data_IF_404761424607
#
_entry.id   IF_404761424607
#
_cell.length_a   1.000
_cell.length_b   1.000
_cell.length_c   1.000
_cell.angle_alpha   90.00
_cell.angle_beta   90.00
_cell.angle_gamma   90.00
#
_symmetry.space_group_name_H-M   'P 1'
#
loop_
_entity.id
_entity.type
_entity.pdbx_description
1 polymer ?
#
# COMPACT_ATOMS: atom_id res chain seq x y z
N UNK A 1 66.87 23.76 29.16
CA UNK A 1 65.99 24.07 27.71
C UNK A 1 65.22 22.65 27.45
N UNK A 2 64.25 22.69 27.04
CA UNK A 2 63.29 21.79 27.05
C UNK A 2 62.47 20.85 28.34
N UNK A 3 61.08 20.56 28.32
CA UNK A 3 59.80 21.00 27.78
C UNK A 3 58.42 20.99 28.64
N UNK A 4 57.76 22.11 28.86
CA UNK A 4 56.37 21.82 29.95
C UNK A 4 55.55 20.87 29.14
N UNK A 5 54.72 19.45 29.49
CA UNK A 5 53.83 18.92 29.84
C UNK A 5 53.10 18.82 30.67
N UNK A 6 51.71 20.11 31.07
CA UNK A 6 50.52 19.82 31.76
C UNK A 6 49.66 18.93 31.00
N UNK A 7 49.10 18.03 31.53
CA UNK A 7 48.18 17.19 31.48
C UNK A 7 46.64 18.25 32.02
N UNK A 8 46.13 18.69 31.34
CA UNK A 8 44.47 18.92 32.15
C UNK A 8 43.81 17.75 31.85
N UNK A 9 43.06 17.15 32.93
CA UNK A 9 41.90 16.44 32.49
C UNK A 9 40.91 17.17 32.89
N UNK A 10 40.20 17.38 31.79
CA UNK A 10 38.90 18.44 31.96
C UNK A 10 37.49 16.81 31.70
N UNK A 11 37.26 17.15 33.10
CA UNK A 11 35.87 16.31 33.10
C UNK A 11 35.37 17.36 32.88
N UNK A 12 34.11 16.75 31.59
CA UNK A 12 33.49 17.43 30.82
C UNK A 12 31.92 16.91 31.57
N UNK A 13 31.77 17.75 32.62
CA UNK A 13 30.31 17.26 33.34
C UNK A 13 29.05 17.56 32.45
N UNK A 14 28.62 16.54 31.32
CA UNK A 14 27.48 16.93 30.85
C UNK A 14 25.92 17.00 31.82
N UNK A 15 25.79 17.82 32.32
CA UNK A 15 24.67 18.42 32.89
C UNK A 15 23.36 17.78 31.89
N UNK A 16 22.95 16.82 31.96
CA UNK A 16 22.03 16.40 31.93
C UNK A 16 20.95 17.28 32.37
N UNK A 17 20.54 18.05 32.07
CA UNK A 17 18.92 18.92 31.97
C UNK A 17 17.92 18.18 31.20
N UNK A 18 17.44 17.26 32.40
CA UNK A 18 15.95 16.91 32.93
C UNK A 18 14.94 17.83 32.71
N UNK A 19 14.56 18.55 31.73
CA UNK A 19 13.45 19.59 32.03
C UNK A 19 12.81 18.34 32.50
N UNK A 20 12.50 18.45 33.68
CA UNK A 20 11.10 17.65 34.15
C UNK A 20 9.75 18.57 34.02
N UNK A 21 9.16 18.03 32.91
CA UNK A 21 7.84 18.83 32.60
C UNK A 21 7.05 18.23 33.57
N UNK A 22 6.38 19.18 34.37
CA UNK A 22 4.95 19.11 35.09
C UNK A 22 4.00 18.68 34.46
N UNK A 23 3.41 17.31 35.03
CA UNK A 23 2.68 16.64 34.52
C UNK A 23 0.88 17.62 34.85
N UNK A 24 0.90 18.60 33.59
CA UNK A 24 -0.77 19.27 33.61
C UNK A 24 -1.07 18.48 32.04
N UNK A 25 -1.97 17.86 32.28
CA UNK A 25 -2.47 16.68 31.22
C UNK A 25 -2.82 17.89 29.99
N UNK A 26 -2.22 18.04 29.34
CA UNK A 26 -2.20 19.11 27.76
C UNK A 26 -2.81 18.12 27.13
N UNK A 27 -3.13 18.51 25.84
CA UNK A 27 -3.29 18.10 24.16
C UNK A 27 -2.08 18.15 23.85
N UNK A 28 -2.08 16.68 22.76
CA UNK A 28 -0.82 16.40 22.28
C UNK A 28 -0.62 17.70 21.10
N UNK A 29 0.47 17.85 21.51
CA UNK A 29 1.13 19.27 20.20
C UNK A 29 1.31 19.24 18.97
N UNK A 30 1.53 17.52 18.05
CA UNK A 30 2.09 16.89 17.15
C UNK A 30 3.61 17.06 17.61
N UNK A 31 4.09 15.95 16.89
CA UNK A 31 5.82 15.77 16.75
C UNK A 31 5.89 14.97 15.59
N UNK A 32 7.33 15.60 14.70
CA UNK A 32 7.83 14.75 13.57
C UNK A 32 9.22 14.08 13.57
N UNK A 33 9.48 13.48 13.03
CA UNK A 33 10.51 12.55 12.67
C UNK A 33 11.44 13.72 12.91
N UNK A 34 11.51 15.08 12.54
CA UNK A 34 12.69 16.09 12.70
C UNK A 34 12.52 16.61 13.90
N UNK A 35 11.71 16.17 14.84
CA UNK A 35 11.73 16.36 16.12
C UNK A 35 12.38 15.43 16.85
N UNK A 36 13.03 14.60 16.56
CA UNK A 36 13.63 13.60 16.68
C UNK A 36 12.77 12.20 17.33
N UNK A 37 11.63 12.47 16.78
CA UNK A 37 10.53 11.26 17.23
C UNK A 37 11.48 9.83 15.98
N UNK A 38 10.98 8.89 16.62
CA UNK A 38 11.27 7.55 15.73
C UNK A 38 10.53 6.55 15.61
N UNK A 39 9.23 6.72 16.34
CA UNK A 39 8.04 5.64 16.72
C UNK A 39 8.15 4.77 17.93
N UNK A 40 7.49 3.97 18.03
CA UNK A 40 7.31 3.06 19.43
C UNK A 40 8.15 1.84 19.16
N UNK A 41 7.18 0.77 19.58
CA UNK A 41 7.68 -0.34 18.99
C UNK A 41 7.80 -0.78 18.27
N UNK A 42 7.55 0.29 16.92
CA UNK A 42 7.11 0.11 15.64
C UNK A 42 7.94 1.60 14.93
N UNK A 43 8.85 1.41 13.77
CA UNK A 43 9.58 2.90 13.35
C UNK A 43 8.60 3.63 12.86
N UNK A 44 8.61 4.58 12.97
CA UNK A 44 7.72 5.65 12.51
C UNK A 44 5.84 5.66 12.82
N UNK A 45 5.49 4.71 13.88
CA UNK A 45 4.08 4.92 13.99
C UNK A 45 3.84 4.23 15.86
N UNK A 46 2.91 4.39 16.22
CA UNK A 46 2.46 4.14 17.74
C UNK A 46 0.75 3.56 17.71
N UNK A 47 1.08 2.75 18.70
CA UNK A 47 -0.56 2.47 19.40
C UNK A 47 -1.04 4.20 19.91
N UNK A 48 -2.13 4.49 20.45
CA UNK A 48 -2.51 5.65 20.55
C UNK A 48 -2.17 5.69 21.89
N UNK A 49 -2.07 4.72 22.77
CA UNK A 49 -2.16 4.43 24.09
C UNK A 49 -0.52 4.51 24.55
N UNK A 50 0.35 4.46 23.57
CA UNK A 50 1.63 4.12 23.21
C UNK A 50 1.73 5.25 23.24
N UNK A 51 1.76 6.32 22.25
CA UNK A 51 2.20 7.87 21.68
C UNK A 51 1.54 8.83 23.48
N UNK A 52 0.51 8.55 23.21
CA UNK A 52 0.11 9.11 24.80
C UNK A 52 0.75 9.18 26.33
N UNK A 53 1.14 7.76 26.17
CA UNK A 53 2.17 7.05 27.51
C UNK A 53 3.62 7.88 27.33
N UNK A 54 3.64 7.93 26.53
CA UNK A 54 5.49 8.55 25.63
C UNK A 54 5.27 9.95 26.07
N UNK A 55 4.23 10.18 25.11
CA UNK A 55 4.42 12.06 25.05
C UNK A 55 3.64 12.92 26.79
N UNK A 56 2.67 11.88 26.98
CA UNK A 56 2.80 12.38 28.59
C UNK A 56 1.31 13.53 28.43
N UNK A 57 0.73 13.41 27.04
CA UNK A 57 -0.24 14.04 27.18
C UNK A 57 -1.59 13.04 26.70
N UNK A 58 -2.90 13.86 26.29
CA UNK A 58 -4.20 13.23 25.75
C UNK A 58 -4.76 13.83 24.52
N UNK A 59 -4.88 12.78 23.23
CA UNK A 59 -4.98 13.17 22.20
C UNK A 59 -6.56 13.48 21.80
N UNK A 60 -6.49 14.77 20.84
CA UNK A 60 -7.91 15.22 20.61
C UNK A 60 -7.58 15.06 19.14
N UNK A 61 -9.25 14.26 18.73
CA UNK A 61 -9.12 14.05 17.35
C UNK A 61 -9.77 15.58 16.65
N UNK A 62 -8.93 14.92 15.40
CA UNK A 62 -9.32 16.61 14.55
C UNK A 62 -9.60 16.15 13.31
N UNK A 63 -10.93 16.67 12.59
CA UNK A 63 -11.40 15.93 11.23
C UNK A 63 -10.67 16.77 10.15
N UNK A 64 -10.83 16.27 9.08
CA UNK A 64 -10.43 17.46 7.60
C UNK A 64 -11.72 18.37 7.84
N UNK A 65 -12.13 19.55 6.90
CA UNK A 65 -12.97 21.03 7.63
C UNK A 65 -13.88 20.17 5.94
N UNK A 66 -13.58 19.92 5.25
CA UNK A 66 -14.28 19.36 3.87
C UNK A 66 -14.96 17.70 4.20
N UNK A 67 -14.56 17.08 5.11
CA UNK A 67 -14.35 15.87 5.32
C UNK A 67 -16.45 15.32 5.09
N UNK A 68 -17.17 16.35 5.31
CA UNK A 68 -19.02 15.79 5.52
C UNK A 68 -19.39 16.31 3.53
N UNK A 69 -18.54 17.52 2.79
CA UNK A 69 -18.53 16.98 1.49
C UNK A 69 -18.22 16.70 0.66
N UNK A 70 -16.93 15.82 1.00
CA UNK A 70 -16.03 14.49 0.61
C UNK A 70 -17.45 13.58 0.52
N UNK A 71 -17.57 13.27 1.82
CA UNK A 71 -18.38 11.82 1.87
C UNK A 71 -19.72 11.69 1.59
N UNK A 72 -20.35 13.39 1.02
CA UNK A 72 -21.38 13.30 0.26
C UNK A 72 -21.17 12.74 -1.47
N UNK A 73 -20.08 12.86 -1.50
CA UNK A 73 -19.10 11.89 -3.45
C UNK A 73 -19.47 11.01 -3.20
N UNK A 74 -19.17 10.35 -2.27
CA UNK A 74 -19.19 8.73 -2.06
C UNK A 74 -20.27 7.99 -1.87
N UNK A 75 -21.15 7.65 -3.33
CA UNK A 75 -22.11 6.27 -3.51
C UNK A 75 -22.50 6.08 -2.57
N UNK A 76 -23.71 5.47 -1.49
CA UNK A 76 -23.61 5.05 -0.58
C UNK A 76 -23.77 5.37 0.72
N UNK A 77 -22.78 6.33 0.78
CA UNK A 77 -22.94 6.51 2.40
C UNK A 77 -23.73 8.02 2.76
N UNK A 78 -24.06 7.54 4.35
CA UNK A 78 -25.58 8.17 4.90
C UNK A 78 -24.54 8.99 6.20
N UNK A 79 -25.12 9.82 6.31
CA UNK A 79 -24.79 10.71 7.39
C UNK A 79 -23.21 11.02 7.60
N UNK A 80 -22.86 11.31 8.36
CA UNK A 80 -21.37 11.45 9.12
C UNK A 80 -21.14 11.67 10.72
N UNK A 81 -21.18 10.66 11.04
CA UNK A 81 -20.60 10.86 12.75
C UNK A 81 -19.50 12.02 12.71
N UNK A 82 -19.05 12.31 14.34
CA UNK A 82 -18.23 12.63 14.58
C UNK A 82 -16.85 11.96 14.83
N UNK A 83 -15.68 12.26 14.48
CA UNK A 83 -14.68 11.97 14.19
C UNK A 83 -14.00 10.59 14.93
N UNK A 84 -14.24 10.74 16.71
CA UNK A 84 -14.17 10.07 17.52
C UNK A 84 -15.08 9.29 17.73
N UNK A 85 -16.07 8.98 17.11
CA UNK A 85 -17.38 7.92 16.94
C UNK A 85 -16.89 7.01 15.13
N UNK A 86 -16.18 7.59 14.75
CA UNK A 86 -15.71 7.10 13.41
C UNK A 86 -14.38 6.55 13.36
N UNK A 87 -13.52 6.63 14.57
CA UNK A 87 -12.14 6.24 14.96
C UNK A 87 -12.19 4.58 15.37
N UNK A 88 -11.45 3.97 15.61
CA UNK A 88 -11.32 2.92 16.10
C UNK A 88 -11.18 3.76 17.74
N UNK A 89 -11.29 2.31 18.60
CA UNK A 89 -10.71 2.60 20.41
C UNK A 89 -9.72 2.92 20.30
N UNK A 90 -7.96 2.10 19.40
CA UNK A 90 -6.74 2.62 19.19
C UNK A 90 -6.75 2.97 17.81
N UNK A 91 -6.50 3.93 17.07
CA UNK A 91 -6.20 3.93 15.49
C UNK A 91 -4.61 4.33 15.93
N UNK A 92 -4.39 4.15 14.83
CA UNK A 92 -2.78 3.69 14.34
C UNK A 92 -1.97 5.14 14.11
N UNK A 93 -1.22 5.61 15.01
CA UNK A 93 -0.68 7.01 15.18
C UNK A 93 0.69 7.16 14.40
N UNK A 94 0.58 8.01 12.97
CA UNK A 94 1.60 7.76 12.19
C UNK A 94 2.39 8.98 12.71
N UNK A 95 3.70 8.85 12.63
CA UNK A 95 4.39 9.81 12.36
C UNK A 95 5.12 10.96 11.41
N UNK A 96 4.50 12.31 11.15
CA UNK A 96 4.78 12.13 9.83
C UNK A 96 6.26 12.87 9.94
N UNK A 97 6.97 12.32 8.44
CA UNK A 97 8.76 13.22 8.55
C UNK A 97 8.48 14.52 8.64
N UNK A 98 8.22 15.73 8.00
CA UNK A 98 8.80 17.21 7.97
C UNK A 98 8.33 17.70 9.17
N UNK A 99 7.08 18.02 8.82
CA UNK A 99 5.71 19.07 9.44
C UNK A 99 4.36 17.95 9.66
N UNK A 100 3.54 18.78 10.50
CA UNK A 100 2.08 17.81 10.69
C UNK A 100 1.47 18.48 9.44
N UNK A 101 1.10 17.75 8.72
CA UNK A 101 -0.15 17.98 7.52
C UNK A 101 -0.95 19.28 7.35
N UNK A 102 -1.58 19.55 6.24
CA UNK A 102 -2.76 20.96 5.90
C UNK A 102 -3.58 19.96 4.86
N UNK A 103 -4.82 20.15 5.64
CA UNK A 103 -6.49 19.55 4.91
C UNK A 103 -6.09 19.93 3.81
N UNK A 104 -6.38 19.63 2.95
CA UNK A 104 -7.41 20.26 1.51
C UNK A 104 -6.41 19.40 0.24
N UNK A 105 -7.10 20.02 -0.81
CA UNK A 105 -6.59 19.96 -2.23
C UNK A 105 -6.72 19.13 -3.04
N UNK A 106 -5.76 18.17 -4.04
CA UNK A 106 -6.79 17.27 -4.58
C UNK A 106 -4.74 17.32 -5.50
N UNK A 107 -4.33 15.45 -5.46
CA UNK A 107 -3.28 15.16 -6.07
C UNK A 107 -3.56 14.68 -6.95
N UNK A 108 -2.82 15.26 -8.10
CA UNK A 108 -3.19 14.56 -9.98
C UNK A 108 -1.95 14.21 -10.23
N UNK A 109 -2.40 12.80 -10.75
CA UNK A 109 -1.63 11.76 -11.27
C UNK A 109 -1.72 11.52 -12.65
N UNK A 110 -1.00 11.06 -13.48
CA UNK A 110 -1.30 10.16 -14.80
C UNK A 110 -0.96 8.88 -14.48
N UNK A 111 -1.75 7.97 -15.50
CA UNK A 111 -1.37 6.91 -15.96
C UNK A 111 -1.30 6.57 -17.36
N UNK A 112 -0.63 4.98 -17.99
CA UNK A 112 -0.94 5.35 -19.22
C UNK A 112 -2.44 4.56 -19.58
N UNK A 113 -2.77 4.16 -19.01
CA UNK A 113 -4.18 3.16 -19.23
C UNK A 113 -4.65 2.51 -17.51
N UNK A 114 -5.87 1.84 -17.46
CA UNK A 114 -6.17 1.45 -16.56
C UNK A 114 -5.24 0.73 -15.42
N UNK A 115 -4.81 -0.08 -16.10
CA UNK A 115 -3.80 -1.06 -15.63
C UNK A 115 -2.99 -0.96 -14.75
N UNK A 116 -2.37 -1.98 -13.60
CA UNK A 116 -1.59 -1.90 -13.08
C UNK A 116 0.12 -1.60 -14.05
N UNK A 117 1.12 -1.34 -13.06
CA UNK A 117 2.34 -1.02 -13.59
C UNK A 117 2.54 0.29 -14.63
N UNK A 118 1.35 1.30 -14.42
CA UNK A 118 1.40 2.39 -14.89
C UNK A 118 0.83 3.59 -14.03
N UNK A 119 -0.11 2.96 -12.75
CA UNK A 119 -0.82 3.77 -12.17
C UNK A 119 -0.12 3.89 -10.80
N UNK A 120 0.48 4.61 -10.11
CA UNK A 120 1.07 5.18 -8.79
C UNK A 120 -0.42 5.02 -7.68
N UNK A 121 -1.29 5.10 -8.29
CA UNK A 121 -2.33 5.21 -7.23
C UNK A 121 -2.81 4.00 -5.94
N UNK A 122 -2.54 2.83 -6.16
CA UNK A 122 -1.98 1.85 -5.57
C UNK A 122 -0.92 2.00 -4.19
N UNK A 123 -0.20 2.72 -4.58
CA UNK A 123 0.82 3.08 -3.58
C UNK A 123 0.66 4.24 -2.46
N UNK A 124 -0.17 4.98 -3.07
CA UNK A 124 -0.89 6.45 -1.93
C UNK A 124 -2.33 5.67 -1.35
N UNK A 125 -2.94 4.71 -1.50
CA UNK A 125 -4.17 4.33 -0.41
C UNK A 125 -4.16 3.15 0.10
N UNK A 126 -3.07 2.32 -0.70
CA UNK A 126 -3.60 1.10 -0.44
C UNK A 126 -3.07 0.32 1.35
N UNK A 127 -3.80 -0.65 1.77
CA UNK A 127 -3.73 -0.92 3.45
C UNK A 127 -4.08 -2.33 3.15
N UNK A 128 -2.91 -2.95 4.10
CA UNK A 128 -3.45 -4.46 4.39
C UNK A 128 -3.04 -4.41 6.24
N UNK A 129 -3.36 -5.84 6.56
CA UNK A 129 -3.23 -6.37 8.01
C UNK A 129 -2.00 -5.75 8.46
N UNK A 130 -0.73 -6.04 7.31
CA UNK A 130 0.20 -5.42 8.18
C UNK A 130 0.80 -4.63 6.59
N UNK A 131 1.85 -4.07 6.75
CA UNK A 131 3.18 -3.33 5.97
C UNK A 131 4.80 -3.47 6.49
N UNK A 132 5.25 -2.65 5.13
CA UNK A 132 7.13 -2.85 5.49
C UNK A 132 6.93 -1.15 6.26
N UNK A 133 7.54 -0.87 6.87
CA UNK A 133 7.97 0.48 7.57
C UNK A 133 8.54 1.05 6.06
N UNK A 134 9.00 2.20 6.63
CA UNK A 134 9.97 3.06 5.35
C UNK A 134 11.43 2.61 5.44
N UNK A 135 11.56 2.08 6.08
CA UNK A 135 13.15 1.24 6.24
C UNK A 135 13.65 0.16 5.27
N UNK A 136 11.62 0.21 4.84
CA UNK A 136 11.93 -1.25 4.03
C UNK A 136 12.11 -2.73 4.15
N UNK A 137 12.33 -2.79 5.32
CA UNK A 137 12.84 -4.37 6.05
C UNK A 137 11.99 -4.54 7.25
N UNK A 138 11.82 -3.55 7.96
CA UNK A 138 10.92 -4.27 8.94
C UNK A 138 9.56 -4.25 8.87
N UNK A 139 8.95 -5.33 9.26
CA UNK A 139 7.18 -5.69 9.16
C UNK A 139 6.38 -4.92 10.53
N UNK A 140 5.42 -4.70 9.61
CA UNK A 140 4.77 -3.54 10.96
C UNK A 140 3.14 -3.93 10.91
N UNK A 141 2.38 -3.73 11.98
CA UNK A 141 0.86 -3.35 11.97
C UNK A 141 0.80 -2.55 11.30
N UNK A 142 -0.58 -2.56 10.36
CA UNK A 142 -1.51 -1.51 10.02
C UNK A 142 -2.80 -1.41 9.95
N UNK A 143 -3.49 -2.02 9.44
CA UNK A 143 -5.28 -2.68 9.57
C UNK A 143 -5.24 -3.77 10.58
N UNK A 144 -4.09 -4.36 11.39
CA UNK A 144 -4.36 -5.32 12.19
C UNK A 144 -3.41 -4.33 13.63
N UNK A 145 -3.65 -4.31 14.72
CA UNK A 145 -3.33 -3.83 15.69
C UNK A 145 -2.08 -4.63 16.31
N UNK A 146 -2.30 -5.79 15.91
CA UNK A 146 -1.30 -7.19 16.33
C UNK A 146 -0.67 -8.25 15.99
N UNK A 147 -0.25 -8.84 15.89
CA UNK A 147 -0.11 -9.96 15.15
C UNK A 147 1.42 -10.85 16.08
N UNK A 148 1.21 -12.20 16.22
CA UNK A 148 1.80 -13.56 16.50
C UNK A 148 1.86 -14.90 15.74
N UNK A 149 3.41 -14.76 16.35
CA UNK A 149 2.91 -16.45 15.78
C UNK A 149 3.71 -16.97 16.64
N UNK A 150 2.94 -18.56 16.54
CA UNK A 150 3.45 -19.89 17.55
C UNK A 150 4.98 -20.29 17.27
N UNK A 151 5.55 -21.31 17.92
CA UNK A 151 6.81 -21.57 18.30
C UNK A 151 7.48 -22.20 17.18
N UNK A 152 6.25 -22.85 15.98
CA UNK A 152 6.76 -23.05 15.09
C UNK A 152 6.63 -22.80 14.29
N UNK A 153 5.80 -21.73 13.63
CA UNK A 153 5.53 -20.83 12.44
C UNK A 153 4.46 -21.77 11.26
N UNK A 154 3.63 -22.05 12.73
CA UNK A 154 2.20 -23.02 11.30
C UNK A 154 1.09 -22.30 12.03
N UNK A 155 1.01 -21.44 13.07
CA UNK A 155 -0.12 -20.49 13.33
C UNK A 155 0.43 -19.39 13.65
N UNK A 156 -0.52 -18.02 12.82
CA UNK A 156 -0.07 -17.05 12.83
C UNK A 156 -1.49 -16.00 13.62
N UNK A 157 -1.59 -15.51 14.55
CA UNK A 157 -2.67 -14.58 14.61
C UNK A 157 -3.00 -13.39 14.84
N UNK A 158 -4.03 -12.83 14.53
CA UNK A 158 -3.57 -11.31 14.47
C UNK A 158 -4.88 -10.83 15.31
N UNK A 159 -4.44 -9.42 15.81
CA UNK A 159 -5.64 -8.94 16.62
C UNK A 159 -6.40 -7.69 16.30
N UNK A 160 -6.91 -7.30 15.59
CA UNK A 160 -7.90 -6.18 15.28
C UNK A 160 -7.99 -4.86 16.07
N UNK A 161 -7.78 -4.15 15.25
CA UNK A 161 -8.56 -2.59 15.48
C UNK A 161 -10.11 -3.09 16.45
N UNK A 162 -10.19 -2.73 17.80
CA UNK A 162 -11.36 -2.62 18.39
C UNK A 162 -12.01 -1.40 17.75
N UNK A 163 -13.64 -1.14 17.48
CA UNK A 163 -13.87 -0.17 16.59
C UNK A 163 -14.07 0.08 15.37
N UNK A 164 -12.98 -0.79 14.50
CA UNK A 164 -12.64 -0.10 13.07
C UNK A 164 -13.90 -0.52 12.90
N UNK A 165 -14.20 0.78 11.30
CA UNK A 165 -15.17 0.66 10.61
C UNK A 165 -14.70 0.66 9.43
N UNK A 166 -15.29 -0.07 8.35
CA UNK A 166 -15.56 0.38 6.63
C UNK A 166 -15.78 1.72 6.19
N UNK A 167 -15.33 1.96 5.03
CA UNK A 167 -16.40 3.34 4.65
C UNK A 167 -17.49 4.02 4.58
N UNK A 168 -18.57 2.99 5.02
CA UNK A 168 -19.84 3.51 5.08
C UNK A 168 -20.34 2.84 6.84
N UNK A 169 -19.08 2.85 7.55
CA UNK A 169 -19.31 2.93 9.14
C UNK A 169 -20.23 1.43 9.32
N UNK A 170 -19.85 0.50 9.02
CA UNK A 170 -19.98 -0.97 9.22
C UNK A 170 -18.88 -1.51 9.86
N UNK A 171 -19.16 -2.16 10.59
CA UNK A 171 -18.03 -2.93 11.61
C UNK A 171 -16.62 -3.44 10.58
N UNK A 172 -15.67 -3.44 10.94
CA UNK A 172 -14.66 -3.86 10.23
C UNK A 172 -13.87 -5.51 11.49
N UNK A 173 -14.44 -6.92 11.19
CA UNK A 173 -14.06 -7.77 12.35
C UNK A 173 -13.30 -8.85 11.47
N UNK A 174 -13.35 -9.85 12.29
CA UNK A 174 -12.41 -10.64 11.54
C UNK A 174 -12.82 -12.09 10.52
N UNK A 175 -14.44 -11.79 10.69
CA UNK A 175 -15.53 -12.81 9.39
C UNK A 175 -14.69 -12.03 8.01
N UNK A 176 -13.99 -10.55 8.01
CA UNK A 176 -13.96 -10.17 6.81
C UNK A 176 -12.73 -10.65 6.02
N UNK A 177 -11.68 -10.93 7.22
CA UNK A 177 -10.41 -11.55 6.60
C UNK A 177 -10.89 -13.29 6.44
N UNK A 178 -11.68 -14.35 6.77
CA UNK A 178 -12.10 -15.59 6.86
C UNK A 178 -13.00 -15.05 5.34
N UNK A 179 -13.44 -14.67 5.42
CA UNK A 179 -14.31 -14.15 3.99
C UNK A 179 -13.65 -14.15 2.54
N UNK A 180 -12.94 -13.14 3.06
CA UNK A 180 -11.84 -13.28 1.53
C UNK A 180 -11.13 -14.61 2.10
N UNK A 181 -10.35 -14.98 2.72
CA UNK A 181 -9.96 -16.17 2.46
C UNK A 181 -10.50 -17.41 1.77
N UNK A 182 -11.10 -17.85 2.23
CA UNK A 182 -12.25 -19.21 1.75
C UNK A 182 -13.03 -18.80 0.96
N UNK A 183 -14.18 -18.35 0.95
CA UNK A 183 -15.56 -17.53 0.62
C UNK A 183 -14.92 -17.02 -1.08
N UNK A 184 -13.79 -16.40 -1.28
CA UNK A 184 -12.90 -15.58 -2.00
C UNK A 184 -12.33 -16.26 -3.02
N UNK A 185 -10.95 -16.38 -2.05
CA UNK A 185 -9.93 -16.51 -2.64
C UNK A 185 -9.55 -18.27 -3.16
N UNK A 186 -10.07 -18.84 -1.96
CA UNK A 186 -9.68 -20.21 -1.84
C UNK A 186 -11.41 -21.09 -2.56
N UNK A 187 -12.41 -20.25 -3.11
CA UNK A 187 -13.47 -20.77 -3.74
C UNK A 187 -13.37 -20.68 -5.15
N UNK A 188 -13.35 -22.09 -6.15
CA UNK A 188 -12.92 -22.68 -7.39
C UNK A 188 -14.54 -22.01 -7.97
N UNK A 189 -15.18 -22.15 -7.61
CA UNK A 189 -16.93 -20.91 -8.69
C UNK A 189 -16.12 -18.93 -8.97
N UNK A 190 -15.13 -18.28 -7.61
CA UNK A 190 -15.12 -17.36 -7.83
C UNK A 190 -13.59 -17.22 -8.47
N UNK A 191 -13.03 -18.41 -8.17
CA UNK A 191 -11.85 -18.48 -8.79
C UNK A 191 -11.09 -19.81 -9.13
N UNK A 192 -11.09 -20.10 -10.50
CA UNK A 192 -10.71 -21.11 -10.64
C UNK A 192 -9.59 -21.93 -10.60
N UNK A 193 -8.52 -21.09 -9.95
CA UNK A 193 -7.46 -21.33 -9.20
C UNK A 193 -6.60 -19.92 -7.95
N UNK A 194 -6.79 -20.67 -6.83
CA UNK A 194 -5.59 -20.22 -5.70
C UNK A 194 -4.30 -19.79 -6.36
N UNK A 195 -3.92 -18.80 -5.95
CA UNK A 195 -2.69 -18.05 -6.16
C UNK A 195 -1.91 -18.45 -6.06
N UNK A 196 -0.44 -19.30 -6.20
CA UNK A 196 0.28 -19.59 -5.73
C UNK A 196 1.10 -19.23 -4.50
N UNK A 197 1.01 -17.59 -4.48
CA UNK A 197 1.58 -17.28 -3.17
C UNK A 197 0.54 -16.85 -2.10
N UNK A 198 -0.82 -17.46 -1.94
CA UNK A 198 -1.52 -17.57 -0.94
C UNK A 198 -1.91 -19.18 -0.16
N UNK A 199 -0.68 -19.83 -0.95
CA UNK A 199 -0.73 -21.32 -0.99
C UNK A 199 0.93 -21.46 -0.02
N UNK A 200 0.84 -22.68 0.86
CA UNK A 200 1.60 -23.10 1.57
C UNK A 200 2.11 -24.66 1.62
N UNK A 201 3.22 -24.91 0.39
CA UNK A 201 3.89 -26.23 0.17
C UNK A 201 2.74 -26.99 -1.07
N UNK A 202 1.98 -26.08 -1.35
CA UNK A 202 0.90 -26.09 -2.69
C UNK A 202 -0.19 -26.50 -1.87
N UNK A 203 -0.23 -26.47 -0.42
CA UNK A 203 -1.97 -26.69 0.23
C UNK A 203 -2.45 -25.15 0.24
N UNK A 204 -3.67 -25.34 0.81
CA UNK A 204 -4.77 -24.07 1.21
C UNK A 204 -4.48 -24.29 3.29
N UNK A 205 -4.43 -22.60 3.48
CA UNK A 205 -4.26 -22.77 4.64
C UNK A 205 -5.64 -22.67 5.30
N UNK A 206 -6.25 -22.63 6.70
CA UNK A 206 -7.35 -22.48 7.09
C UNK A 206 -7.24 -21.19 8.10
N UNK A 207 -8.20 -20.47 8.11
CA UNK A 207 -8.95 -19.04 8.85
C UNK A 207 -9.63 -19.28 10.14
N UNK A 208 -9.62 -18.81 10.98
CA UNK A 208 -10.49 -19.21 11.98
C UNK A 208 -10.63 -18.61 13.16
N UNK A 209 -12.21 -17.65 12.65
CA UNK A 209 -12.04 -16.76 13.71
C UNK A 209 -12.60 -17.24 14.76
N UNK A 210 -11.97 -16.31 16.29
CA UNK A 210 -12.00 -16.97 17.37
C UNK A 210 -13.08 -16.27 17.97
N UNK A 211 -12.96 -14.73 17.50
CA UNK A 211 -14.03 -13.54 17.86
C UNK A 211 -13.38 -12.43 16.91
N UNK A 212 -15.06 -11.70 16.91
CA UNK A 212 -14.63 -10.18 16.07
C UNK A 212 -13.31 -9.37 16.18
N UNK A 213 -12.25 -9.92 16.87
CA UNK A 213 -11.22 -8.96 16.93
C UNK A 213 -9.95 -9.89 16.92
N UNK A 214 -9.97 -11.42 16.32
CA UNK A 214 -9.21 -12.18 16.71
C UNK A 214 -9.11 -13.35 15.34
N UNK A 215 -8.05 -13.27 14.70
CA UNK A 215 -8.64 -13.91 13.05
C UNK A 215 -7.10 -14.63 13.56
N UNK A 216 -6.70 -16.41 12.92
CA UNK A 216 -6.04 -16.84 13.29
C UNK A 216 -5.95 -17.92 11.81
N UNK A 217 -4.91 -17.64 11.18
CA UNK A 217 -4.15 -18.44 10.12
C UNK A 217 -3.73 -20.02 10.63
N UNK A 218 -4.14 -20.67 9.88
CA UNK A 218 -3.35 -21.91 10.53
C UNK A 218 -2.43 -22.77 9.23
N UNK A 219 -1.85 -23.13 9.41
CA UNK A 219 -0.45 -23.54 7.97
C UNK A 219 -0.34 -25.03 7.85
N UNK A 220 -0.17 -25.43 6.61
CA UNK A 220 -0.10 -27.15 6.77
C UNK A 220 1.37 -27.01 7.04
N UNK A 221 2.25 -26.25 6.94
CA UNK A 221 3.36 -26.41 6.93
C UNK A 221 4.35 -25.00 7.66
N UNK A 222 5.08 -24.93 8.13
CA UNK A 222 5.54 -23.93 9.10
C UNK A 222 6.94 -22.58 7.61
N UNK A 223 5.85 -21.73 7.78
CA UNK A 223 6.20 -20.17 6.57
C UNK A 223 5.93 -19.02 7.21
N UNK A 224 6.90 -18.71 7.80
CA UNK A 224 7.38 -17.45 8.19
C UNK A 224 7.40 -16.45 7.13
N UNK A 225 7.55 -16.80 5.94
CA UNK A 225 7.37 -15.44 4.97
C UNK A 225 5.91 -14.95 4.56
N UNK A 226 5.03 -15.57 5.60
CA UNK A 226 3.35 -15.14 5.07
C UNK A 226 3.35 -13.97 5.86
N UNK A 227 4.06 -13.13 6.75
CA UNK A 227 3.88 -11.66 7.23
C UNK A 227 4.27 -10.86 5.85
N UNK A 228 5.69 -11.22 5.17
CA UNK A 228 6.21 -10.57 4.21
C UNK A 228 5.59 -10.17 2.99
N UNK A 229 4.46 -11.47 2.43
CA UNK A 229 3.75 -12.13 1.73
C UNK A 229 2.60 -10.46 1.61
N UNK A 230 1.86 -10.74 3.07
CA UNK A 230 0.83 -9.76 3.26
C UNK A 230 1.68 -8.22 3.72
N UNK A 231 2.54 -8.23 3.79
CA UNK A 231 3.01 -7.06 3.81
C UNK A 231 3.49 -6.09 2.38
N UNK A 232 3.59 -6.77 1.24
CA UNK A 232 4.21 -6.58 -0.02
C UNK A 232 3.13 -6.49 -0.71
N UNK A 233 1.88 -7.13 -0.62
CA UNK A 233 0.74 -7.94 -1.42
C UNK A 233 0.00 -6.37 -1.62
N UNK A 234 -0.42 -6.63 -2.86
CA UNK A 234 -1.48 -5.44 -3.25
C UNK A 234 -3.01 -5.94 -3.27
N UNK A 235 -2.83 -7.14 -3.18
CA UNK A 235 -4.50 -7.78 -2.04
C UNK A 235 -4.46 -7.84 -0.59
N UNK A 236 -5.52 -7.31 -0.49
CA UNK A 236 -6.21 -7.25 0.93
C UNK A 236 -6.10 -8.77 1.26
N UNK A 237 -6.35 -8.75 2.67
CA UNK A 237 -5.83 -9.57 3.24
C UNK A 237 -7.41 -9.92 4.10
N UNK A 238 -8.47 -9.09 3.51
CA UNK A 238 -9.60 -8.93 3.75
C UNK A 238 -10.74 -8.30 2.68
N UNK A 239 -11.75 -8.31 3.05
CA UNK A 239 -13.42 -8.05 1.85
C UNK A 239 -14.32 -7.79 3.19
N UNK A 240 -15.20 -6.08 2.56
CA UNK A 240 -16.60 -6.49 3.09
C UNK A 240 -17.56 -7.44 3.46
N UNK A 241 -17.59 -8.62 4.31
CA UNK A 241 -17.97 -9.36 4.27
C UNK A 241 -19.49 -9.56 4.40
N UNK A 242 -20.30 -8.33 5.21
CA UNK A 242 -21.11 -7.53 5.29
C UNK A 242 -22.15 -6.83 4.32
N UNK A 243 -21.45 -6.16 2.96
CA UNK A 243 -22.06 -5.72 1.63
C UNK A 243 -21.52 -6.94 0.77
N UNK A 244 -20.83 -8.15 0.87
CA UNK A 244 -20.53 -9.28 -0.41
C UNK A 244 -21.47 -10.33 -0.49
N UNK A 245 -21.25 -11.11 1.01
CA UNK A 245 -22.25 -12.19 1.31
C UNK A 245 -23.53 -12.40 0.90
N UNK A 246 -24.10 -11.03 0.66
CA UNK A 246 -25.55 -11.02 -0.03
C UNK A 246 -25.65 -11.49 -1.66
N UNK A 247 -24.40 -11.32 -2.35
CA UNK A 247 -24.42 -11.73 -4.10
C UNK A 247 -23.47 -13.09 -3.88
N UNK A 248 -23.40 -13.46 -2.94
CA UNK A 248 -22.73 -15.00 -2.43
C UNK A 248 -23.55 -16.24 -3.00
N UNK A 249 -23.75 -16.77 -3.84
CA UNK A 249 -24.75 -18.08 -3.63
C UNK A 249 -24.74 -19.04 -2.58
N UNK A 250 -23.38 -19.70 -2.59
CA UNK A 250 -23.28 -20.67 -1.46
C UNK A 250 -23.23 -19.77 -0.08
N UNK A 251 -23.53 -18.83 0.28
CA UNK A 251 -24.12 -18.35 1.55
C UNK A 251 -24.86 -17.55 1.85
N UNK A 252 -25.68 -16.73 0.88
CA UNK A 252 -27.01 -16.40 1.07
C UNK A 252 -27.93 -17.18 -0.35
N UNK A 253 -29.17 -17.66 0.15
CA UNK A 253 -29.69 -18.20 -1.02
C UNK A 253 -30.31 -17.33 -1.81
N UNK A 254 -30.93 -16.44 -1.35
CA UNK A 254 -31.38 -14.71 -2.13
C UNK A 254 -30.16 -14.28 -2.98
N UNK A 255 -28.96 -14.72 -3.01
CA UNK A 255 -27.76 -14.07 -4.08
C UNK A 255 -28.21 -13.29 -5.39
N UNK A 256 -28.78 -14.55 -6.41
CA UNK A 256 -29.06 -14.21 -7.32
C UNK A 256 -29.85 -13.11 -7.59
N UNK A 257 -31.07 -13.44 -6.82
CA UNK A 257 -32.80 -12.90 -6.58
C UNK A 257 -32.10 -10.75 -6.08
N UNK A 258 -31.20 -10.95 -5.08
CA UNK A 258 -30.27 -9.15 -4.64
C UNK A 258 -29.64 -9.09 -5.89
N UNK A 259 -28.97 -9.76 -6.65
CA UNK A 259 -28.29 -9.52 -7.91
C UNK A 259 -28.86 -8.78 -8.69
N UNK A 260 -29.90 -9.89 -9.54
CA UNK A 260 -31.05 -9.51 -9.87
C UNK A 260 -32.20 -7.92 -9.97
N UNK A 261 -32.38 -8.15 -8.95
CA UNK A 261 -32.91 -6.50 -8.19
C UNK A 261 -32.04 -5.38 -8.78
N UNK A 262 -30.89 -5.25 -8.91
CA UNK A 262 -30.09 -4.32 -9.05
C UNK A 262 -29.45 -4.29 -10.62
N UNK A 263 -30.27 -5.31 -11.51
CA UNK A 263 -30.11 -5.65 -12.60
C UNK A 263 -29.01 -6.71 -13.28
N UNK A 264 -27.65 -7.20 -12.24
CA UNK A 264 -26.71 -8.42 -12.47
C UNK A 264 -27.47 -9.53 -13.29
N UNK A 265 -26.67 -10.23 -13.59
CA UNK A 265 -27.41 -11.52 -13.80
C UNK A 265 -28.10 -12.62 -12.59
N UNK A 266 -26.72 -12.70 -12.58
CA UNK A 266 -27.30 -13.68 -10.99
C UNK A 266 -25.95 -12.67 -9.81
N UNK A 267 -25.46 -13.55 -8.78
CA UNK A 267 -24.76 -13.37 -7.53
C UNK A 267 -23.74 -13.32 -7.81
N UNK A 268 -23.00 -14.39 -8.62
CA UNK A 268 -21.29 -14.43 -9.27
C UNK A 268 -20.88 -12.57 -10.22
N UNK A 269 -22.09 -12.84 -10.77
CA UNK A 269 -21.92 -11.37 -11.76
C UNK A 269 -21.68 -10.07 -11.41
N UNK A 270 -22.50 -10.13 -9.98
CA UNK A 270 -23.10 -8.89 -8.92
C UNK A 270 -21.12 -8.78 -8.40
N UNK A 271 -20.84 -9.96 -8.11
CA UNK A 271 -19.16 -10.20 -7.02
C UNK A 271 -18.21 -9.74 -7.93
N UNK A 272 -18.16 -10.72 -9.62
CA UNK A 272 -17.43 -10.33 -10.70
C UNK A 272 -17.16 -8.54 -10.65
N UNK A 273 -18.53 -8.11 -10.81
CA UNK A 273 -18.45 -6.56 -11.32
C UNK A 273 -17.97 -5.82 -9.61
N UNK A 274 -18.23 -5.90 -8.47
CA UNK A 274 -17.34 -5.79 -7.48
C UNK A 274 -16.08 -5.49 -7.21
N UNK A 275 -15.86 -6.96 -6.81
CA UNK A 275 -14.49 -7.55 -6.42
C UNK A 275 -13.66 -7.65 -7.65
N UNK A 276 -13.86 -8.02 -8.96
CA UNK A 276 -12.99 -8.24 -9.90
C UNK A 276 -12.45 -8.99 -10.35
N UNK A 277 -11.82 -9.45 -11.04
CA UNK A 277 -11.03 -10.83 -11.95
C UNK A 277 -9.38 -10.64 -11.40
N UNK A 278 -9.28 -10.07 -10.32
CA UNK A 278 -7.62 -10.05 -9.99
C UNK A 278 -7.88 -10.23 -8.10
N UNK A 279 -6.71 -10.20 -7.54
CA UNK A 279 -6.60 -10.02 -5.97
C UNK A 279 -6.06 -8.40 -6.01
N UNK A 280 -5.97 -7.96 -6.34
CA UNK A 280 -5.67 -6.04 -7.05
C UNK A 280 -7.00 -5.10 -6.45
N UNK A 281 -6.73 -4.16 -5.48
CA UNK A 281 -7.67 -3.40 -5.45
C UNK A 281 -8.31 -2.24 -6.26
N UNK A 282 -7.22 -2.54 -7.75
CA UNK A 282 -6.89 -1.50 -8.94
C UNK A 282 -8.21 -1.92 -9.98
N UNK A 283 -8.58 -3.34 -9.50
CA UNK A 283 -9.17 -3.68 -10.54
C UNK A 283 -11.02 -2.50 -10.55
N UNK A 284 -11.36 -3.07 -12.13
CA UNK A 284 -12.47 -2.03 -12.95
C UNK A 284 -13.89 -2.23 -11.56
N UNK A 285 -14.19 -1.34 -11.31
CA UNK A 285 -15.31 -0.89 -9.89
C UNK A 285 -16.81 -0.86 -11.16
N UNK A 286 -18.15 -1.18 -10.62
CA UNK A 286 -19.13 -0.93 -10.81
C UNK A 286 -19.05 0.07 -12.10
N UNK A 287 -18.56 1.23 -11.61
CA UNK A 287 -18.42 2.27 -12.39
C UNK A 287 -18.04 2.20 -13.81
N UNK A 288 -16.65 1.60 -13.84
CA UNK A 288 -16.12 1.32 -15.55
C UNK A 288 -16.71 0.01 -15.83
N UNK A 289 -16.74 -1.14 -15.09
CA UNK A 289 -17.40 -2.37 -15.39
C UNK A 289 -19.11 -2.51 -15.99
N UNK A 290 -19.05 -1.69 -15.19
CA UNK A 290 -21.11 -1.66 -15.51
C UNK A 290 -22.03 -0.20 -15.50
N UNK A 291 -21.31 0.61 -15.75
CA UNK A 291 -22.06 1.95 -16.26
C UNK A 291 -23.20 2.13 -16.14
N UNK A 292 -23.81 1.16 -16.56
CA UNK A 292 -25.18 1.14 -17.29
C UNK A 292 -26.37 1.06 -15.97
N UNK A 293 -25.71 0.20 -14.72
CA UNK A 293 -26.22 -0.34 -13.90
C UNK A 293 -25.81 0.78 -12.89
N UNK A 294 -24.75 1.69 -12.70
CA UNK A 294 -24.14 2.56 -10.97
C UNK A 294 -25.37 3.41 -10.94
N UNK A 295 -26.46 4.01 -11.46
CA UNK A 295 -27.51 4.88 -11.19
C UNK A 295 -28.63 4.24 -10.36
N UNK A 296 -28.88 3.00 -10.31
CA UNK A 296 -29.38 2.17 -9.65
C UNK A 296 -28.93 1.24 -8.80
N UNK A 297 -27.27 1.34 -8.13
CA UNK A 297 -26.75 0.98 -7.16
C UNK A 297 -27.01 1.42 -5.79
N UNK A 298 -26.69 0.69 -4.80
CA UNK A 298 -26.73 1.06 -3.50
C UNK A 298 -25.38 2.13 -3.48
N UNK A 299 -24.36 1.06 -4.01
CA UNK A 299 -23.30 1.51 -3.74
C UNK A 299 -22.35 1.47 -5.35
N UNK A 300 -21.48 2.29 -5.48
CA UNK A 300 -21.10 2.51 -6.69
C UNK A 300 -19.64 1.42 -7.01
N UNK A 301 -19.06 1.68 -5.51
CA UNK A 301 -17.85 0.96 -5.42
C UNK A 301 -18.29 0.09 -3.60
N UNK A 302 -17.95 -1.15 -3.47
CA UNK A 302 -17.38 -2.11 -2.13
C UNK A 302 -16.71 -1.14 -1.07
N UNK A 303 -17.67 -0.92 -0.04
CA UNK A 303 -16.78 -0.30 1.34
C UNK A 303 -15.24 -0.31 1.82
N UNK A 304 -14.55 0.12 1.88
CA UNK A 304 -13.15 -0.04 1.97
C UNK A 304 -12.40 0.40 3.01
N UNK A 305 -11.58 0.13 3.29
CA UNK A 305 -10.46 0.63 4.86
C UNK A 305 -9.60 1.31 3.90
N UNK A 306 -8.90 1.39 2.63
CA UNK A 306 -8.28 1.92 2.19
C UNK A 306 -8.55 3.31 2.18
N UNK A 307 -7.19 4.80 2.41
CA UNK A 307 -7.86 5.56 2.43
C UNK A 307 -8.29 6.68 1.64
N UNK A 308 -8.85 6.11 0.21
CA UNK A 308 -9.51 6.66 -0.44
C UNK A 308 -10.08 6.03 -1.25
N UNK A 309 -11.67 5.95 -1.65
CA UNK A 309 -12.83 5.55 -2.30
C UNK A 309 -12.72 5.89 -3.24
N UNK A 310 -13.11 4.72 -3.93
CA UNK A 310 -13.16 5.43 -5.92
C UNK A 310 -14.55 5.78 -6.04
N UNK A 311 -14.62 7.34 -6.54
CA UNK A 311 -15.86 8.01 -7.11
C UNK A 311 -16.20 7.70 -8.28
N UNK A 312 -15.08 7.98 -8.84
CA UNK A 312 -15.17 8.25 -10.75
C UNK A 312 -14.00 7.12 -10.97
N UNK A 313 -14.73 5.86 -12.44
CA UNK A 313 -14.02 5.37 -12.73
C UNK A 313 -14.16 5.20 -14.68
N UNK A 314 -13.59 5.43 -15.18
CA UNK A 314 -14.00 5.46 -16.46
C UNK A 314 -12.42 5.09 -17.65
N UNK A 315 -12.82 4.57 -18.74
CA UNK A 315 -11.53 4.82 -19.87
C UNK A 315 -10.74 6.06 -19.72
N UNK A 316 -11.14 7.34 -19.05
CA UNK A 316 -10.36 7.88 -19.38
C UNK A 316 -9.72 8.87 -17.89
N UNK A 317 -10.10 7.95 -17.14
CA UNK A 317 -9.26 8.29 -15.30
C UNK A 317 -10.15 7.66 -14.68
N UNK A 318 -9.46 8.15 -13.20
CA UNK A 318 -10.39 7.81 -11.79
C UNK A 318 -10.21 8.75 -11.07
N UNK A 319 -11.05 8.96 -9.93
CA UNK A 319 -11.14 10.28 -8.89
C UNK A 319 -11.36 9.33 -7.92
N UNK A 320 -10.82 9.88 -6.79
CA UNK A 320 -10.55 8.73 -5.82
C UNK A 320 -11.01 10.29 -4.49
N UNK A 321 -12.00 10.25 -3.73
CA UNK A 321 -12.69 10.90 -2.14
C UNK A 321 -12.01 10.34 -1.13
N UNK A 322 -11.27 11.39 -0.18
CA UNK A 322 -10.73 11.24 1.06
C UNK A 322 -11.40 10.01 2.11
N UNK A 323 -11.17 8.64 2.71
CA UNK A 323 -12.23 7.77 3.05
C UNK A 323 -12.53 8.49 4.71
N UNK A 324 -13.80 8.73 4.82
CA UNK A 324 -14.15 9.29 6.49
C UNK A 324 -14.06 7.91 7.65
N UNK A 325 -14.24 7.41 7.06
CA UNK A 325 -13.83 5.99 8.08
C UNK A 325 -12.12 5.46 8.18
N UNK A 326 -11.78 6.16 7.47
CA UNK A 326 -9.92 5.75 7.44
C UNK A 326 -9.49 5.88 9.02
N UNK A 327 -8.53 4.74 9.64
CA UNK A 327 -8.12 4.48 10.80
C UNK A 327 -6.90 5.16 11.68
N UNK A 328 -6.58 5.84 10.72
CA UNK A 328 -5.02 6.52 10.95
C UNK A 328 -5.39 7.76 11.45
N UNK A 329 -4.02 8.70 12.79
CA UNK A 329 -4.07 9.79 12.79
C UNK A 329 -2.74 10.47 12.55
N UNK A 330 -2.21 11.45 12.61
CA UNK A 330 -1.11 11.57 13.20
C UNK A 330 -0.52 12.02 14.37
N UNK A 331 0.09 12.24 14.72
CA UNK A 331 0.99 12.91 16.17
C UNK A 331 0.19 13.71 16.92
N UNK A 332 -0.85 15.07 15.89
CA UNK A 332 -1.75 15.84 16.66
C UNK A 332 -3.08 15.48 16.70
N UNK A 333 -3.15 14.33 16.24
CA UNK A 333 -4.74 13.91 16.36
C UNK A 333 -5.31 14.18 15.20
N UNK A 334 -5.13 14.69 13.93
CA UNK A 334 -5.82 14.81 12.84
C UNK A 334 -5.82 13.71 11.83
N UNK A 335 -7.15 13.06 11.53
CA UNK A 335 -7.63 12.36 11.17
C UNK A 335 -6.84 11.84 9.90
N UNK A 336 -5.89 11.18 9.49
CA UNK A 336 -5.53 11.05 7.66
C UNK A 336 -6.72 10.19 6.81
N UNK A 337 -6.91 10.94 5.55
CA UNK A 337 -5.40 11.92 4.84
C UNK A 337 -6.18 13.03 5.09
N UNK A 338 -4.40 13.82 4.56
CA UNK A 338 -4.86 15.41 4.43
C UNK A 338 -5.44 15.74 3.33
N UNK A 339 -4.67 15.26 2.26
CA UNK A 339 -5.39 15.71 0.66
C UNK A 339 -6.55 14.96 0.74
N UNK A 340 -7.50 16.06 0.08
CA UNK A 340 -9.03 15.27 -0.06
C UNK A 340 -9.10 14.58 -0.95
N UNK A 341 -8.27 14.52 -2.22
CA UNK A 341 -8.80 14.11 -3.61
C UNK A 341 -7.42 13.54 -4.46
N UNK A 342 -8.17 12.22 -4.74
CA UNK A 342 -7.09 11.86 -5.91
C UNK A 342 -7.62 12.14 -7.19
N UNK A 343 -7.17 12.45 -8.40
CA UNK A 343 -6.74 12.74 -9.71
C UNK A 343 -6.19 12.05 -10.65
N UNK A 344 -6.67 11.14 -11.53
CA UNK A 344 -5.80 10.46 -12.02
C UNK A 344 -6.17 10.87 -13.70
N UNK A 345 -5.46 10.89 -14.90
CA UNK A 345 -5.95 10.89 -16.29
C UNK A 345 -5.07 9.65 -17.01
N UNK A 346 -5.68 9.16 -18.14
CA UNK A 346 -5.32 8.19 -18.74
C UNK A 346 -4.71 8.32 -20.19
N UNK A 347 -3.52 8.57 -19.88
CA UNK A 347 -2.65 9.43 -21.45
C UNK A 347 -1.43 8.29 -22.20
N UNK A 348 -1.68 7.74 -23.10
CA UNK A 348 -1.32 6.39 -23.61
C UNK A 348 -0.25 6.86 -24.15
N UNK A 349 0.16 8.08 -24.92
CA UNK A 349 1.05 8.84 -25.46
C UNK A 349 2.23 9.29 -24.54
N UNK A 350 3.51 9.24 -24.56
CA UNK A 350 4.61 8.85 -24.05
C UNK A 350 4.95 10.74 -23.88
N UNK A 351 5.00 11.16 -25.19
CA UNK A 351 5.33 12.49 -25.52
C UNK A 351 4.38 13.39 -24.95
N UNK A 352 3.20 13.38 -24.71
CA UNK A 352 1.80 13.71 -23.79
C UNK A 352 1.87 13.55 -22.92
N UNK A 353 2.61 12.40 -21.65
CA UNK A 353 2.40 12.66 -20.40
C UNK A 353 4.04 13.27 -20.04
N UNK A 354 5.03 13.18 -21.08
CA UNK A 354 6.56 13.64 -20.46
C UNK A 354 6.19 15.57 -20.30
N UNK A 355 5.57 15.94 -21.61
CA UNK A 355 5.20 17.54 -21.56
C UNK A 355 4.56 17.49 -20.55
N UNK A 356 3.48 17.04 -19.63
CA UNK A 356 2.25 17.19 -18.61
C UNK A 356 3.48 17.27 -17.37
N UNK A 357 4.78 16.26 -17.40
CA UNK A 357 5.53 16.23 -16.26
C UNK A 357 6.09 17.08 -16.58
N UNK A 358 7.02 17.82 -17.36
CA UNK A 358 7.54 18.98 -17.47
C UNK A 358 7.13 20.60 -17.37
N UNK A 359 5.77 20.40 -17.45
CA UNK A 359 5.20 22.10 -17.16
C UNK A 359 4.40 21.86 -15.85
N UNK A 360 4.49 20.68 -14.97
CA UNK A 360 4.15 21.08 -13.36
C UNK A 360 2.88 20.29 -12.75
N UNK A 361 2.56 19.93 -14.25
CA UNK A 361 0.73 19.63 -14.35
C UNK A 361 0.23 18.18 -13.56
N UNK A 362 1.63 17.92 -12.67
CA UNK A 362 1.15 16.46 -12.21
C UNK A 362 1.82 16.66 -10.64
N UNK A 363 1.38 15.93 -9.55
CA UNK A 363 2.47 16.43 -8.18
C UNK A 363 2.95 15.35 -8.16
N UNK A 364 2.45 13.60 -8.43
CA UNK A 364 3.43 12.55 -8.40
C UNK A 364 3.74 11.72 -9.19
N UNK A 365 4.66 10.83 -9.79
CA UNK A 365 4.96 10.19 -10.56
C UNK A 365 5.81 9.51 -10.28
N UNK A 366 5.89 8.07 -10.41
CA UNK A 366 7.17 7.19 -10.25
C UNK A 366 7.00 5.83 -11.11
N UNK A 367 5.70 5.37 -11.60
CA UNK A 367 5.80 4.20 -12.49
C UNK A 367 5.91 4.58 -14.10
N UNK A 368 6.48 4.40 -14.73
CA UNK A 368 6.26 4.24 -16.64
C UNK A 368 7.06 5.63 -16.55
N UNK A 369 7.72 6.26 -15.69
CA UNK A 369 8.85 7.43 -16.14
C UNK A 369 9.99 6.29 -16.38
N UNK A 370 10.60 6.50 -17.50
CA UNK A 370 11.74 5.86 -18.04
C UNK A 370 13.28 6.84 -17.91
N UNK A 371 14.40 6.10 -17.66
CA UNK A 371 15.26 7.08 -17.39
C UNK A 371 15.98 7.84 -18.35
N UNK A 372 15.36 7.24 -19.40
CA UNK A 372 15.66 8.01 -20.99
C UNK A 372 15.02 9.57 -21.00
N UNK A 373 13.87 9.68 -20.05
CA UNK A 373 13.20 11.19 -20.10
C UNK A 373 13.60 11.78 -19.20
N UNK A 374 14.98 11.57 -18.34
CA UNK A 374 15.40 12.42 -16.57
C UNK A 374 15.82 13.40 -17.60
N UNK A 375 16.92 14.15 -18.79
CA UNK A 375 17.70 15.11 -19.05
C UNK A 375 16.16 16.16 -18.94
N UNK A 376 15.06 15.52 -20.02
CA UNK A 376 14.37 16.21 -20.37
C UNK A 376 13.50 16.73 -18.64
N UNK A 377 13.33 16.21 -18.22
CA UNK A 377 12.89 16.45 -16.62
C UNK A 377 13.69 17.42 -15.74
N UNK A 378 14.55 17.03 -15.40
CA UNK A 378 15.56 17.74 -15.02
C UNK A 378 16.14 19.20 -15.89
N UNK A 379 15.75 19.67 -16.73
CA UNK A 379 16.27 20.79 -17.27
C UNK A 379 14.39 21.74 -17.69
N UNK A 380 13.62 20.82 -17.30
CA UNK A 380 12.39 21.68 -17.05
C UNK A 380 11.79 21.59 -15.82
N UNK A 381 12.58 21.13 -14.45
CA UNK A 381 12.53 21.35 -13.08
C UNK A 381 11.93 22.24 -12.52
N UNK A 382 13.16 23.27 -12.41
CA UNK A 382 12.65 24.68 -12.27
C UNK A 382 11.81 25.21 -12.94
N UNK A 383 11.57 25.04 -14.21
CA UNK A 383 10.25 26.19 -14.66
C UNK A 383 9.21 25.15 -13.86
N UNK A 384 8.77 23.70 -14.06
CA UNK A 384 8.14 23.20 -13.70
C UNK A 384 7.42 23.50 -12.22
N UNK A 385 8.39 23.74 -11.76
CA UNK A 385 8.07 23.56 -9.40
C UNK A 385 8.29 22.41 -9.33
N UNK A 386 9.04 21.21 -9.41
CA UNK A 386 9.02 20.14 -9.25
C UNK A 386 10.35 19.56 -9.18
N UNK A 387 10.67 18.44 -8.37
CA UNK A 387 12.05 17.97 -8.08
C UNK A 387 12.10 16.21 -8.93
N UNK A 388 13.17 16.15 -9.29
CA UNK A 388 13.26 14.55 -10.20
C UNK A 388 14.25 13.73 -9.00
N UNK A 389 13.72 12.94 -8.43
CA UNK A 389 14.59 11.91 -8.22
C UNK A 389 15.12 11.10 -8.75
N UNK A 390 16.51 10.74 -8.97
CA UNK A 390 16.81 9.15 -9.86
C UNK A 390 17.11 8.05 -8.54
N UNK A 391 16.44 7.45 -8.27
CA UNK A 391 16.59 6.82 -7.10
C UNK A 391 16.73 4.85 -7.40
N UNK A 392 18.07 4.63 -6.78
CA UNK A 392 19.18 3.44 -6.88
C UNK A 392 17.73 2.39 -6.68
N UNK A 393 18.25 1.71 -8.09
CA UNK A 393 17.10 0.44 -8.54
C UNK A 393 17.52 -0.54 -9.05
N UNK A 394 17.11 -1.81 -9.18
CA UNK A 394 17.03 -2.90 -9.58
C UNK A 394 16.73 -2.47 -10.60
N UNK A 395 17.73 -2.27 -11.91
CA UNK A 395 17.26 -1.92 -13.48
C UNK A 395 17.92 -3.09 -14.63
N UNK A 396 17.40 -4.37 -14.61
CA UNK A 396 17.47 -5.03 -14.91
C UNK A 396 17.16 -5.51 -16.12
N UNK A 397 17.85 -4.97 -17.17
CA UNK A 397 17.46 -5.82 -18.76
C UNK A 397 17.89 -7.27 -18.60
N UNK A 398 16.75 -7.90 -18.47
CA UNK A 398 17.27 -9.66 -18.79
C UNK A 398 16.76 -10.27 -19.68
N UNK A 399 17.75 -10.85 -20.51
CA UNK A 399 18.02 -11.70 -21.39
C UNK A 399 17.61 -13.22 -20.62
N UNK A 400 16.73 -14.00 -21.27
CA UNK A 400 16.07 -15.35 -20.91
C UNK A 400 15.98 -15.75 -22.14
N UNK A 401 16.62 -17.21 -21.92
CA UNK A 401 16.29 -18.45 -22.81
C UNK A 401 15.21 -19.58 -22.20
N UNK A 402 14.48 -19.70 -23.76
CA UNK A 402 13.19 -20.56 -23.76
C UNK A 402 14.24 -21.74 -23.53
N UNK A 403 14.35 -22.62 -22.45
CA UNK A 403 14.77 -23.92 -21.92
C UNK A 403 13.72 -24.92 -22.38
N UNK A 404 12.49 -24.38 -22.49
CA UNK A 404 11.62 -25.65 -22.93
C UNK A 404 11.06 -25.18 -24.25
N UNK A 405 11.64 -24.26 -25.20
CA UNK A 405 11.75 -24.23 -26.71
C UNK A 405 10.99 -25.62 -27.47
N UNK A 406 10.00 -25.32 -28.19
CA UNK A 406 9.12 -26.43 -29.16
C UNK A 406 10.38 -27.20 -29.86
N UNK A 407 10.95 -26.58 -30.79
CA UNK A 407 12.32 -27.10 -31.60
C UNK A 407 12.72 -27.65 -30.75
N UNK A 408 13.61 -28.79 -30.68
CA UNK A 408 14.71 -29.47 -30.13
C UNK A 408 15.92 -29.02 -30.23
N UNK A 409 16.07 -28.79 -31.27
CA UNK A 409 17.39 -28.13 -31.36
C UNK A 409 17.97 -26.70 -30.81
N UNK A 410 16.78 -26.07 -30.77
CA UNK A 410 16.95 -24.67 -29.52
C UNK A 410 16.91 -24.99 -28.36
N UNK A 411 15.97 -25.88 -28.03
CA UNK A 411 16.18 -26.12 -26.66
C UNK A 411 17.30 -26.93 -25.99
N UNK A 412 17.75 -27.81 -26.98
CA UNK A 412 19.34 -28.44 -26.96
C UNK A 412 20.30 -27.43 -26.37
N UNK A 413 20.62 -26.24 -27.59
CA UNK A 413 21.33 -25.01 -27.39
C UNK A 413 20.72 -24.21 -26.22
N UNK A 414 20.25 -23.77 -25.82
CA UNK A 414 19.49 -22.85 -24.73
C UNK A 414 18.97 -23.43 -23.47
N UNK A 415 19.06 -24.88 -23.53
CA UNK A 415 19.52 -25.98 -22.12
C UNK A 415 21.16 -25.75 -21.55
N UNK A 416 21.91 -25.57 -22.64
CA UNK A 416 23.09 -25.84 -22.52
C UNK A 416 23.76 -24.69 -21.39
N UNK A 417 24.14 -24.84 -20.37
CA UNK A 417 24.51 -23.79 -19.26
C UNK A 417 25.91 -22.74 -20.36
N UNK A 418 26.67 -23.92 -20.95
CA UNK A 418 28.00 -23.15 -21.11
C UNK A 418 27.72 -22.06 -22.90
N UNK A 419 26.28 -21.97 -22.94
CA UNK A 419 26.01 -21.43 -23.96
C UNK A 419 25.11 -20.00 -23.36
N UNK A 420 24.73 -20.31 -22.44
CA UNK A 420 23.98 -19.04 -21.50
C UNK A 420 24.97 -18.46 -20.71
N UNK A 421 26.25 -18.67 -20.04
CA UNK A 421 27.81 -18.55 -19.91
C UNK A 421 28.43 -17.70 -21.10
N UNK A 422 28.64 -17.93 -22.21
CA UNK A 422 28.95 -16.97 -23.84
C UNK A 422 28.47 -15.93 -23.51
N UNK A 423 26.92 -16.17 -23.86
CA UNK A 423 26.02 -14.84 -24.00
C UNK A 423 26.63 -13.86 -22.93
N UNK A 424 25.98 -14.02 -21.79
CA UNK A 424 26.50 -13.53 -20.58
C UNK A 424 28.14 -12.60 -21.03
N UNK A 425 28.87 -13.50 -21.02
CA UNK A 425 30.27 -12.39 -21.55
C UNK A 425 30.54 -12.03 -22.64
N UNK A 426 29.84 -12.30 -23.46
CA UNK A 426 29.91 -11.24 -24.81
C UNK A 426 29.13 -10.32 -24.64
N UNK A 427 28.62 -10.14 -23.79
CA UNK A 427 27.68 -8.17 -23.69
C UNK A 427 28.47 -7.87 -23.35
N UNK A 428 28.94 -6.34 -23.74
CA UNK A 428 29.68 -5.35 -23.90
C UNK A 428 29.06 -4.22 -22.51
N UNK A 429 28.97 -4.95 -21.10
CA UNK A 429 28.06 -4.11 -19.90
C UNK A 429 28.43 -2.77 -19.82
N UNK A 430 30.23 -2.46 -19.82
CA UNK A 430 30.24 -0.98 -19.99
C UNK A 430 29.85 -0.14 -21.09
N UNK A 431 29.39 -0.56 -22.07
CA UNK A 431 28.89 0.42 -23.23
C UNK A 431 27.33 0.64 -22.91
N UNK A 432 26.99 -0.54 -22.25
CA UNK A 432 25.42 -0.53 -22.09
C UNK A 432 25.01 0.53 -21.09
N UNK A 433 25.63 0.54 -19.98
CA UNK A 433 26.12 1.63 -19.24
C UNK A 433 26.15 3.35 -19.42
N UNK A 434 27.37 3.24 -20.16
CA UNK A 434 27.45 4.54 -20.67
C UNK A 434 26.60 5.09 -21.91
N UNK A 435 25.54 4.36 -22.80
CA UNK A 435 24.63 4.72 -23.67
C UNK A 435 22.97 4.38 -23.10
N UNK A 436 22.89 3.30 -22.32
CA UNK A 436 21.54 3.45 -22.29
C UNK A 436 21.24 3.73 -20.53
N UNK A 437 22.25 3.70 -19.58
CA UNK A 437 22.11 4.17 -18.60
C UNK A 437 22.91 5.35 -17.79
N UNK A 438 23.22 5.92 -19.44
CA UNK A 438 24.26 7.50 -18.76
C UNK A 438 25.11 7.20 -17.93
N UNK A 439 26.14 6.30 -17.42
CA UNK A 439 26.87 5.95 -16.88
C UNK A 439 26.65 5.68 -15.62
N UNK A 440 25.25 5.94 -15.06
CA UNK A 440 24.32 5.99 -13.63
C UNK A 440 24.74 4.48 -12.55
N UNK A 441 24.61 3.65 -13.52
CA UNK A 441 24.94 2.13 -13.07
C UNK A 441 25.94 1.39 -12.58
N UNK A 442 25.82 0.67 -11.70
CA UNK A 442 26.90 0.07 -11.04
C UNK A 442 26.89 -1.73 -11.66
N UNK A 443 28.16 -2.41 -12.59
CA UNK A 443 28.10 -3.82 -12.54
C UNK A 443 28.18 -4.67 -11.66
N UNK A 444 27.52 -5.56 -11.28
CA UNK A 444 26.77 -6.58 -10.51
C UNK A 444 26.64 -7.76 -10.67
N UNK A 445 27.24 -8.90 -10.24
CA UNK A 445 27.41 -10.00 -10.72
C UNK A 445 26.33 -10.99 -9.79
N UNK A 446 25.80 -10.65 -8.54
CA UNK A 446 24.91 -11.29 -8.11
C UNK A 446 23.59 -10.95 -7.79
N UNK A 447 22.40 -11.88 -7.56
CA UNK A 447 20.98 -11.82 -7.26
C UNK A 447 20.52 -11.39 -5.94
N UNK A 448 21.57 -10.60 -5.42
CA UNK A 448 21.11 -10.13 -3.68
C UNK A 448 22.01 -9.00 -4.02
N UNK A 449 21.08 -7.82 -3.85
CA UNK A 449 21.44 -6.37 -3.58
C UNK A 449 21.09 -5.47 -2.31
N UNK A 450 22.09 -5.29 -1.76
CA UNK A 450 21.57 -4.37 -0.39
C UNK A 450 20.84 -3.04 -0.80
N UNK A 451 19.80 -2.70 -0.76
CA UNK A 451 18.58 -2.13 -1.18
C UNK A 451 18.97 -0.60 -1.24
N UNK A 452 20.25 -0.27 -0.48
CA UNK A 452 20.64 1.47 -0.02
C UNK A 452 21.43 1.96 -0.55
N UNK A 453 21.77 1.34 -1.98
CA UNK A 453 23.08 2.52 -2.31
C UNK A 453 22.98 2.76 -3.81
N UNK A 454 22.24 1.39 -4.96
CA UNK A 454 23.16 1.80 -6.46
C UNK A 454 22.10 1.27 -7.47
N UNK A 455 22.03 1.85 -8.86
CA UNK A 455 21.45 1.26 -9.74
C UNK A 455 22.49 0.00 -10.15
N UNK A 456 21.50 -1.48 -10.23
CA UNK A 456 22.78 -2.56 -10.58
C UNK A 456 22.49 -2.52 -12.17
N UNK A 457 23.44 -3.43 -13.27
CA UNK A 457 23.93 -4.16 -14.16
C UNK A 457 23.83 -5.66 -14.17
N UNK A 458 23.15 -6.20 -14.84
CA UNK A 458 23.10 -7.53 -14.63
C UNK A 458 24.17 -8.42 -15.06
N UNK A 459 24.58 -10.06 -14.48
CA UNK A 459 25.62 -10.60 -15.28
C UNK A 459 24.62 -11.74 -16.12
#
# INVERSE_FOLDING_TARGET
MLKKLFIALVFSFTTLVWSGSSFAGGHCAGSTMNDGQTGGKYPQQYELSEYESAAGCTMKFSENPNIASINATIQGNEGLPGVADRLPDEPLVVVPYDSIGEYGGTINFLSNATEAGTSDMLSTRHVNLLRFADDLSTIVPNVAKDFEWNSDFTTLTFTLRKGHKWSNGEPFVARDVEFWYEDLMMNPKIREKPYPYLLVGGEPMTVDVIDDQTVRFNLPSPFPGLTATIAWSYNQFFMPSHFLEQFHPEIDSNADANAQALGFADGYDALAAYYGNSGWTDTPTPLLARPDLVAGLPYAAYPSLEAYMTIEDTTEGRVYAANPYFHQVDTAGNQLPYIDYQNERYINENEIRLLKLVNGEVDYKSQSVQLESAPQLLDGADAGGYSVQINPGCGAALFSFNVTHPDPEKRKVYGDIRFRQAMSIAMNRDEINDVAFYGLGKLSSLWFFPLHQTLFLKY
#
